data_IF_001659030127
#
_entry.id   IF_001659030127
#
_cell.length_a   1.000
_cell.length_b   1.000
_cell.length_c   1.000
_cell.angle_alpha   90.00
_cell.angle_beta   90.00
_cell.angle_gamma   90.00
#
_symmetry.space_group_name_H-M   'P 1'
#
loop_
_entity.id
_entity.type
_entity.pdbx_description
1 polymer ?
#
# COMPACT_ATOMS: atom_id res chain seq x y z
N UNK A 1 3.22 71.02 -24.49
CA UNK A 1 2.68 70.26 -24.46
C UNK A 1 2.80 69.02 -24.72
N UNK A 2 3.35 68.18 -24.15
CA UNK A 2 4.04 66.60 -24.24
C UNK A 2 3.38 65.44 -23.42
N UNK A 3 2.34 64.75 -24.37
CA UNK A 3 1.92 63.55 -23.37
C UNK A 3 3.09 62.48 -23.65
N UNK A 4 3.50 62.04 -22.58
CA UNK A 4 3.93 60.81 -22.51
C UNK A 4 3.03 59.43 -22.12
N UNK A 5 3.05 58.21 -22.65
CA UNK A 5 1.81 57.08 -22.51
C UNK A 5 2.90 56.39 -21.34
N UNK A 6 1.80 56.33 -20.15
CA UNK A 6 2.35 54.91 -19.13
C UNK A 6 2.50 53.62 -19.51
N UNK A 7 2.83 53.12 -19.81
CA UNK A 7 3.55 51.61 -19.81
C UNK A 7 2.69 50.55 -18.88
N UNK A 8 1.91 50.29 -18.54
CA UNK A 8 1.44 49.65 -17.16
C UNK A 8 1.78 48.57 -17.47
N UNK A 9 2.97 47.77 -17.18
CA UNK A 9 3.23 46.36 -17.17
C UNK A 9 2.36 45.47 -16.39
N UNK A 10 1.40 44.65 -16.37
CA UNK A 10 0.68 43.67 -16.03
C UNK A 10 1.50 42.35 -15.70
N UNK A 11 1.85 42.64 -14.27
CA UNK A 11 2.31 41.40 -14.07
C UNK A 11 1.57 39.99 -13.97
N UNK A 12 1.78 39.59 -14.89
CA UNK A 12 1.04 37.56 -14.49
C UNK A 12 2.11 37.04 -13.31
N UNK A 13 1.32 36.60 -12.61
CA UNK A 13 1.48 36.14 -11.10
C UNK A 13 1.09 34.40 -11.81
N UNK A 14 2.00 33.79 -11.82
CA UNK A 14 2.06 32.48 -12.36
C UNK A 14 2.05 31.54 -10.11
N UNK A 15 0.18 31.33 -10.43
CA UNK A 15 0.10 30.74 -9.24
C UNK A 15 0.83 29.04 -9.60
N UNK A 16 2.11 28.76 -8.95
CA UNK A 16 2.76 27.45 -9.32
C UNK A 16 1.27 26.58 -8.10
N UNK A 17 0.46 25.78 -8.73
CA UNK A 17 -0.32 24.73 -7.81
C UNK A 17 0.38 23.88 -7.16
N UNK A 18 0.61 23.34 -6.23
CA UNK A 18 1.20 22.67 -5.17
C UNK A 18 0.38 21.79 -5.46
N UNK A 19 -0.24 20.53 -6.59
CA UNK A 19 -0.37 19.31 -6.12
C UNK A 19 0.22 18.83 -5.10
N UNK A 20 -0.90 18.41 -3.87
CA UNK A 20 -1.05 17.32 -3.01
C UNK A 20 -1.21 16.22 -3.64
N UNK A 21 -0.22 15.72 -4.20
CA UNK A 21 -0.43 14.17 -4.37
C UNK A 21 -1.38 13.14 -3.50
N UNK A 22 -2.64 13.44 -3.57
CA UNK A 22 -3.77 12.39 -3.12
C UNK A 22 -3.15 10.93 -2.99
N UNK A 23 -2.39 10.66 -1.62
CA UNK A 23 -2.40 9.33 -1.71
C UNK A 23 -3.50 8.40 -1.73
N UNK A 24 -3.87 7.68 -2.48
CA UNK A 24 -4.89 6.92 -2.65
C UNK A 24 -4.87 5.47 -1.68
N UNK A 25 -5.70 5.36 -0.87
CA UNK A 25 -5.87 3.49 -0.20
C UNK A 25 -5.38 2.77 -1.37
N UNK A 26 -4.78 2.24 -1.47
CA UNK A 26 -4.19 0.79 -2.35
C UNK A 26 -4.96 0.11 -2.90
N UNK A 27 -6.50 0.12 -1.85
CA UNK A 27 -7.69 -1.22 -2.20
C UNK A 27 -8.84 -0.36 -1.13
N UNK A 28 -9.75 0.21 -2.41
CA UNK A 28 -11.45 0.59 -1.62
C UNK A 28 -11.60 -0.60 -1.04
N UNK A 29 -11.89 -0.32 -0.12
CA UNK A 29 -13.51 -1.07 0.86
C UNK A 29 -14.59 -1.29 0.65
N UNK A 30 -15.19 -2.09 0.54
CA UNK A 30 -16.66 -2.55 0.58
C UNK A 30 -17.18 -1.74 1.40
N UNK A 31 -18.45 -1.51 1.16
CA UNK A 31 -19.48 -0.72 2.32
C UNK A 31 -20.16 -1.72 2.79
N UNK A 32 -20.42 -3.35 2.28
CA UNK A 32 -20.66 -4.60 2.23
C UNK A 32 -19.71 -5.42 3.19
N UNK A 33 -20.47 -5.40 4.54
CA UNK A 33 -19.51 -5.91 5.61
C UNK A 33 -19.29 -7.26 5.11
N UNK A 34 -20.41 -8.14 4.08
CA UNK A 34 -19.95 -9.54 4.21
C UNK A 34 -18.84 -9.25 2.68
N UNK A 35 -18.29 -8.47 2.37
CA UNK A 35 -17.02 -8.59 1.40
C UNK A 35 -15.92 -8.41 1.93
N UNK A 36 -14.90 -8.50 1.84
CA UNK A 36 -13.48 -7.53 1.88
C UNK A 36 -12.32 -7.59 1.04
N UNK A 37 -12.34 -6.37 0.47
CA UNK A 37 -11.17 -6.10 -0.73
C UNK A 37 -9.80 -6.03 0.07
N UNK A 38 -8.71 -6.97 -0.73
CA UNK A 38 -7.31 -6.46 -0.26
C UNK A 38 -6.87 -6.80 -1.61
N UNK A 39 -5.47 -5.91 -1.57
CA UNK A 39 -4.14 -6.36 -2.97
C UNK A 39 -3.97 -7.73 -2.89
N UNK A 40 -3.24 -7.96 -3.59
CA UNK A 40 -2.61 -9.24 -3.45
C UNK A 40 -1.22 -8.91 -4.71
N UNK A 41 0.10 -8.86 -4.00
CA UNK A 41 1.41 -9.14 -4.63
C UNK A 41 1.35 -10.78 -4.71
N UNK A 42 2.02 -11.43 -6.02
CA UNK A 42 2.27 -12.35 -6.36
C UNK A 42 3.18 -12.63 -7.54
N UNK A 43 3.30 -13.69 -8.05
CA UNK A 43 4.28 -14.21 -9.15
C UNK A 43 3.78 -14.87 -10.00
N UNK A 44 4.25 -14.54 -11.44
CA UNK A 44 3.65 -15.25 -12.60
C UNK A 44 4.36 -16.32 -12.89
N UNK A 45 4.60 -17.28 -13.27
CA UNK A 45 5.26 -18.26 -14.15
C UNK A 45 6.57 -18.03 -14.67
N UNK A 46 6.70 -17.12 -15.01
CA UNK A 46 8.34 -16.48 -15.25
C UNK A 46 9.04 -15.54 -14.75
N UNK A 47 8.42 -15.93 -13.27
CA UNK A 47 9.20 -14.97 -11.42
C UNK A 47 9.02 -13.49 -12.02
N UNK A 48 7.69 -12.81 -12.83
CA UNK A 48 7.73 -11.45 -12.80
C UNK A 48 6.66 -11.74 -11.17
N UNK A 49 7.31 -10.75 -10.55
CA UNK A 49 5.58 -10.08 -9.16
C UNK A 49 4.76 -8.56 -10.15
N UNK A 50 4.03 -9.05 -9.94
CA UNK A 50 2.75 -8.33 -10.11
C UNK A 50 1.51 -8.06 -8.74
N UNK A 51 0.74 -7.24 -9.08
CA UNK A 51 -0.41 -6.72 -8.26
C UNK A 51 -1.68 -6.98 -8.81
N UNK A 52 -3.14 -7.34 -8.02
CA UNK A 52 -4.09 -7.64 -8.09
C UNK A 52 -4.92 -7.45 -6.93
N UNK A 53 -6.12 -7.00 -7.15
CA UNK A 53 -7.19 -6.40 -6.65
C UNK A 53 -7.93 -7.89 -5.92
N UNK A 54 -7.93 -8.13 -5.18
CA UNK A 54 -8.65 -9.40 -4.75
C UNK A 54 -9.91 -8.88 -3.84
N UNK A 55 -11.11 -9.57 -4.04
CA UNK A 55 -12.40 -9.48 -3.17
C UNK A 55 -12.87 -10.87 -2.85
N UNK A 56 -13.20 -11.07 -1.75
CA UNK A 56 -13.52 -12.52 -1.25
C UNK A 56 -15.01 -12.12 0.09
N UNK A 57 -15.55 -13.10 -0.44
CA UNK A 57 -16.71 -12.99 0.69
C UNK A 57 -16.41 -14.04 2.13
N UNK A 58 -16.90 -13.43 3.26
CA UNK A 58 -17.40 -13.49 4.43
C UNK A 58 -18.26 -14.18 5.12
N UNK A 59 -18.04 -15.60 5.70
CA UNK A 59 -19.64 -15.96 6.04
C UNK A 59 -19.67 -15.42 7.70
N UNK A 60 -21.33 -15.19 8.10
CA UNK A 60 -22.00 -14.74 8.48
C UNK A 60 -21.77 -15.92 9.73
N UNK A 61 -21.35 -15.42 11.23
CA UNK A 61 -21.61 -16.64 11.96
C UNK A 61 -22.11 -15.73 13.68
N UNK A 62 -22.66 -16.64 14.26
CA UNK A 62 -23.08 -16.81 14.93
C UNK A 62 -21.65 -16.77 16.72
N UNK A 63 -20.61 -15.90 16.81
CA UNK A 63 -19.59 -16.40 17.25
C UNK A 63 -20.05 -16.28 18.87
N UNK A 64 -20.15 -15.58 19.31
CA UNK A 64 -20.71 -15.58 20.33
C UNK A 64 -21.96 -14.55 21.18
N UNK A 65 -23.12 -15.70 21.05
CA UNK A 65 -24.10 -14.79 21.45
C UNK A 65 -24.34 -14.70 23.27
N UNK A 66 -24.89 -13.40 23.66
CA UNK A 66 -25.98 -12.70 23.25
C UNK A 66 -25.48 -11.42 21.98
N UNK A 67 -23.90 -11.89 21.58
CA UNK A 67 -23.50 -10.08 20.59
C UNK A 67 -24.37 -10.92 19.38
N UNK A 68 -24.80 -9.80 18.25
CA UNK A 68 -25.14 -9.96 16.95
C UNK A 68 -23.69 -10.47 16.05
N UNK A 69 -24.11 -11.31 15.20
CA UNK A 69 -23.20 -12.21 14.36
C UNK A 69 -22.64 -11.35 13.49
N UNK A 70 -21.31 -12.11 13.09
CA UNK A 70 -20.23 -10.95 12.48
C UNK A 70 -19.99 -11.76 11.58
N UNK A 71 -19.14 -11.10 10.26
CA UNK A 71 -19.11 -12.09 9.34
C UNK A 71 -17.54 -12.18 8.93
N UNK A 72 -17.08 -13.24 8.85
CA UNK A 72 -15.49 -13.76 9.18
C UNK A 72 -15.32 -14.76 8.11
N UNK A 73 -14.38 -14.61 7.31
CA UNK A 73 -13.41 -15.85 7.17
C UNK A 73 -12.36 -16.68 7.25
N UNK A 74 -11.78 -17.21 7.93
CA UNK A 74 -10.74 -17.89 8.41
C UNK A 74 -9.44 -17.81 7.73
N UNK A 75 -8.08 -17.40 7.82
CA UNK A 75 -7.16 -17.55 7.42
C UNK A 75 -6.43 -17.84 8.27
N UNK A 76 -5.84 -19.08 8.60
CA UNK A 76 -4.63 -20.06 9.05
C UNK A 76 -3.41 -19.14 9.07
N UNK A 77 -3.03 -19.28 10.46
CA UNK A 77 -1.64 -18.53 10.65
C UNK A 77 -0.86 -19.24 11.22
N UNK A 78 0.41 -19.28 11.41
CA UNK A 78 1.38 -20.25 12.55
C UNK A 78 2.07 -18.82 13.54
N UNK A 79 2.04 -17.45 12.98
CA UNK A 79 2.81 -16.76 13.46
C UNK A 79 2.49 -15.35 12.67
N UNK A 80 1.86 -14.25 13.88
CA UNK A 80 1.65 -13.29 13.82
C UNK A 80 2.92 -12.19 14.57
N UNK A 81 3.56 -10.97 14.21
CA UNK A 81 4.11 -10.02 14.45
C UNK A 81 3.71 -8.30 13.97
N UNK A 82 3.98 -7.98 15.11
CA UNK A 82 4.22 -6.34 14.97
C UNK A 82 5.24 -6.14 14.39
N UNK A 83 5.45 -5.24 13.35
CA UNK A 83 6.99 -5.28 12.75
C UNK A 83 6.89 -2.97 12.72
N UNK A 84 7.97 -2.95 13.02
CA UNK A 84 8.15 -0.97 13.18
C UNK A 84 9.25 -0.64 11.93
N UNK A 85 9.03 0.04 11.38
CA UNK A 85 10.15 0.49 10.25
C UNK A 85 10.68 1.73 10.20
N UNK A 86 12.00 2.06 10.37
CA UNK A 86 12.38 3.72 10.35
C UNK A 86 11.54 4.63 9.48
N UNK A 87 11.79 6.04 9.34
CA UNK A 87 11.56 6.99 8.49
C UNK A 87 12.29 6.48 7.04
N UNK A 88 11.96 6.30 5.88
CA UNK A 88 12.68 6.43 4.48
C UNK A 88 13.79 4.58 4.41
N UNK A 89 13.17 3.82 5.63
CA UNK A 89 13.76 2.50 5.44
C UNK A 89 13.56 2.10 3.63
N UNK A 90 14.67 1.34 3.23
CA UNK A 90 14.77 0.68 2.00
C UNK A 90 15.11 2.36 0.98
N UNK A 91 15.19 3.34 1.65
CA UNK A 91 15.08 4.29 0.57
C UNK A 91 16.56 4.77 0.09
N UNK A 92 17.68 4.69 1.28
CA UNK A 92 18.88 5.07 0.67
C UNK A 92 19.57 3.93 0.86
N UNK A 93 19.40 2.61 1.04
CA UNK A 93 20.31 1.89 0.94
C UNK A 93 20.28 0.70 -0.66
N UNK A 94 21.21 1.12 -1.44
CA UNK A 94 21.17 0.37 -2.34
C UNK A 94 20.77 -1.45 -2.66
N UNK A 95 21.27 -1.71 -1.53
CA UNK A 95 20.80 -3.43 -1.53
C UNK A 95 19.40 -3.34 -1.19
N UNK A 96 18.99 -2.63 -0.61
CA UNK A 96 17.48 -2.77 0.07
C UNK A 96 16.34 -1.91 -1.48
N UNK A 97 17.28 -1.30 -2.64
CA UNK A 97 16.61 -1.43 -3.69
C UNK A 97 16.38 -2.36 -4.65
N UNK A 98 17.21 -3.46 -4.49
CA UNK A 98 17.04 -4.80 -5.16
C UNK A 98 15.49 -5.80 -5.02
N UNK A 99 14.74 -5.64 -5.96
CA UNK A 99 14.06 -6.76 -6.00
C UNK A 99 14.67 -8.28 -5.21
N UNK A 100 13.82 -8.63 -4.17
CA UNK A 100 13.61 -9.54 -2.72
C UNK A 100 12.05 -10.05 -3.38
N UNK A 101 12.76 -11.22 -2.89
CA UNK A 101 11.03 -12.59 -2.78
C UNK A 101 10.80 -12.14 -1.27
N UNK A 102 9.63 -12.70 -0.97
CA UNK A 102 9.19 -12.74 0.55
C UNK A 102 9.67 -13.92 1.11
N UNK A 103 9.98 -13.83 2.28
CA UNK A 103 10.42 -15.29 2.56
C UNK A 103 9.26 -16.15 3.31
N UNK A 104 8.40 -15.59 3.10
CA UNK A 104 7.07 -16.75 3.21
C UNK A 104 5.43 -15.76 2.63
N UNK A 105 4.56 -16.87 2.02
CA UNK A 105 3.21 -16.25 2.04
C UNK A 105 2.44 -15.50 3.37
N UNK A 106 2.30 -14.44 3.15
CA UNK A 106 1.83 -13.60 4.35
C UNK A 106 0.96 -12.60 4.25
N UNK A 107 -0.06 -12.22 5.25
CA UNK A 107 -1.10 -10.89 5.38
C UNK A 107 -0.06 -9.72 5.88
N UNK A 108 -0.20 -8.77 5.36
CA UNK A 108 0.46 -7.60 5.82
C UNK A 108 -0.71 -6.29 6.09
N UNK A 109 -0.82 -5.84 7.29
CA UNK A 109 -1.75 -4.67 7.70
C UNK A 109 -0.79 -3.64 8.41
N UNK A 110 -1.45 -2.76 7.46
CA UNK A 110 -0.91 -1.01 7.41
C UNK A 110 -1.61 -0.71 8.90
N UNK A 111 -0.89 -0.69 10.07
CA UNK A 111 -1.43 0.59 10.96
C UNK A 111 -0.89 1.68 11.00
N UNK A 112 0.07 2.04 10.55
CA UNK A 112 0.70 3.54 10.47
C UNK A 112 1.48 3.96 9.34
N UNK A 113 1.87 4.91 9.13
CA UNK A 113 2.52 5.39 7.67
C UNK A 113 2.16 5.13 6.56
N UNK A 114 2.91 5.36 5.84
CA UNK A 114 3.15 5.22 4.29
C UNK A 114 4.51 4.09 3.85
N UNK A 115 3.84 3.01 3.11
CA UNK A 115 5.24 2.10 2.21
C UNK A 115 5.04 2.15 0.93
N UNK A 116 6.24 2.02 0.24
CA UNK A 116 5.62 1.88 -1.58
C UNK A 116 5.97 0.84 -1.79
N UNK A 117 5.22 -0.33 -2.34
CA UNK A 117 5.95 -1.18 -2.87
C UNK A 117 5.77 -0.96 -4.42
N UNK A 118 6.87 -1.96 -4.83
CA UNK A 118 7.48 -1.49 -6.37
C UNK A 118 7.49 -3.31 -6.98
N UNK A 119 6.64 -3.57 -7.56
CA UNK A 119 7.02 -4.73 -8.40
C UNK A 119 7.79 -5.09 -9.75
N UNK A 120 8.18 -6.48 -9.88
CA UNK A 120 9.40 -6.25 -11.15
C UNK A 120 8.63 -5.52 -12.61
N UNK A 121 7.74 -5.44 -12.62
CA UNK A 121 6.68 -5.00 -14.23
C UNK A 121 6.95 -3.42 -14.05
N UNK A 122 7.44 -2.68 -12.63
CA UNK A 122 7.50 -1.53 -12.36
C UNK A 122 6.05 -1.04 -11.88
N UNK A 123 5.10 -1.65 -11.92
CA UNK A 123 3.92 -1.03 -10.66
C UNK A 123 4.74 -0.29 -9.36
N UNK A 124 3.91 0.36 -9.17
CA UNK A 124 4.17 0.86 -7.80
C UNK A 124 2.66 1.55 -6.90
N UNK A 125 2.54 0.59 -5.54
CA UNK A 125 1.35 0.79 -4.95
C UNK A 125 1.71 1.54 -3.50
N UNK A 126 1.06 2.30 -3.31
CA UNK A 126 1.47 2.91 -1.96
C UNK A 126 0.07 2.57 -0.50
N UNK A 127 0.71 1.91 0.46
CA UNK A 127 0.04 1.34 1.46
C UNK A 127 0.21 2.35 2.94
N UNK A 128 -0.90 2.25 3.22
CA UNK A 128 -1.50 3.08 4.59
C UNK A 128 -2.00 2.46 5.36
N UNK A 129 -2.03 3.67 6.52
CA UNK A 129 -3.73 2.67 7.36
C UNK A 129 -4.28 1.96 7.03
N UNK A 130 -5.02 0.66 7.47
CA UNK A 130 -6.24 0.15 6.99
C UNK A 130 -6.14 -0.38 5.93
N UNK A 131 -5.12 -0.27 4.93
CA UNK A 131 -4.66 -1.19 3.52
C UNK A 131 -4.59 -2.79 4.34
N UNK A 132 -4.61 -3.59 3.25
CA UNK A 132 -4.15 -4.90 3.14
C UNK A 132 -3.77 -5.61 2.19
N UNK A 133 -2.63 -6.12 2.19
CA UNK A 133 -1.42 -6.70 1.72
C UNK A 133 -1.38 -8.03 1.65
N UNK A 134 -1.80 -9.01 0.94
CA UNK A 134 -1.36 -10.28 0.64
C UNK A 134 0.22 -10.75 -0.52
N UNK A 135 0.72 -11.41 0.62
CA UNK A 135 2.44 -11.25 -0.17
C UNK A 135 2.85 -12.60 -0.80
N UNK A 136 2.61 -12.67 -1.79
CA UNK A 136 2.45 -14.49 -2.69
C UNK A 136 3.83 -14.59 -3.02
N UNK A 137 4.72 -13.31 -3.43
CA UNK A 137 5.87 -13.09 -4.04
C UNK A 137 7.19 -13.87 -3.82
N UNK A 138 6.86 -15.14 -3.05
CA UNK A 138 8.21 -16.10 -2.71
C UNK A 138 8.94 -16.60 -3.55
N UNK A 139 10.12 -17.16 -3.26
CA UNK A 139 11.23 -18.18 -4.39
C UNK A 139 10.66 -18.95 -4.45
N UNK A 140 10.73 -18.97 -5.90
CA UNK A 140 11.93 -18.44 -7.09
C UNK A 140 11.16 -17.06 -7.90
N UNK A 141 9.86 -15.99 -7.12
CA UNK A 141 10.08 -14.97 -7.82
C UNK A 141 11.25 -13.85 -7.69
N UNK A 142 11.01 -13.06 -8.68
CA UNK A 142 12.23 -11.97 -8.05
C UNK A 142 12.05 -11.23 -7.30
N UNK A 143 10.85 -10.99 -6.79
CA UNK A 143 9.92 -10.55 -5.64
C UNK A 143 9.88 -8.48 -6.14
N UNK A 144 10.12 -8.00 -5.22
CA UNK A 144 9.55 -6.69 -4.84
C UNK A 144 10.54 -6.13 -4.34
N UNK A 145 10.26 -3.79 -4.03
CA UNK A 145 11.19 -3.31 -3.22
C UNK A 145 10.21 -2.76 -2.61
N UNK A 146 10.01 -2.59 -1.04
CA UNK A 146 9.77 -1.53 -0.02
C UNK A 146 10.51 -0.68 0.04
N UNK A 147 9.49 1.07 0.17
CA UNK A 147 10.84 1.80 0.36
C UNK A 147 9.58 2.69 1.59
N UNK A 148 9.60 2.81 2.76
CA UNK A 148 8.93 3.26 3.87
C UNK A 148 9.05 4.97 3.72
N UNK A 149 7.99 5.98 3.46
CA UNK A 149 7.65 7.51 3.66
C UNK A 149 8.63 8.00 5.01
N UNK A 150 8.58 8.93 4.43
CA UNK A 150 9.03 10.04 5.61
C UNK A 150 8.84 10.02 7.46
N UNK A 151 7.92 9.29 7.81
CA UNK A 151 7.40 9.05 8.69
C UNK A 151 7.47 7.54 8.64
N UNK A 152 7.76 6.87 10.22
CA UNK A 152 7.53 5.75 10.70
C UNK A 152 6.71 4.50 10.44
N UNK A 153 6.79 3.79 10.07
CA UNK A 153 5.62 3.04 9.47
C UNK A 153 5.75 1.60 10.27
N UNK A 154 4.45 1.13 10.75
CA UNK A 154 4.27 0.19 11.64
C UNK A 154 3.28 -0.96 10.76
N UNK A 155 3.44 -1.83 11.01
CA UNK A 155 2.47 -3.02 10.40
C UNK A 155 2.22 -4.36 11.40
N UNK A 156 1.34 -4.81 10.65
CA UNK A 156 1.04 -6.59 11.52
C UNK A 156 1.15 -7.53 10.64
N UNK A 157 2.11 -8.73 10.68
CA UNK A 157 2.38 -9.41 9.82
C UNK A 157 1.86 -10.77 9.97
N UNK A 158 0.78 -11.24 9.45
CA UNK A 158 0.51 -13.07 9.62
C UNK A 158 0.81 -13.73 8.60
N UNK A 159 1.55 -15.13 9.24
CA UNK A 159 2.31 -16.02 7.84
C UNK A 159 2.19 -17.03 8.65
#
# INVERSE_FOLDING_TARGET
MNWRPVCSIIGCVLLAGCGTASVRPATPQSQDPSRFTYTRLYCTPDNESHFETVTVDLAKVDATPPAPPIFVKANPASRTVLAGFDPRWGADDLQARKFHPAPSAQFVVYLQGIMSITTTDGETRHFGPGDVLRVEDTAPCKGHISVVGDKTSFTMISR
#
